data_IF_688018303901
#
_entry.id   IF_688018303901
#
_cell.length_a   1.000
_cell.length_b   1.000
_cell.length_c   1.000
_cell.angle_alpha   90.00
_cell.angle_beta   90.00
_cell.angle_gamma   90.00
#
_symmetry.space_group_name_H-M   'P 1'
#
loop_
_entity.id
_entity.type
_entity.pdbx_description
1 polymer ?
#
# COMPACT_ATOMS: atom_id res chain seq x y z
N UNK A 1 -10.24 7.49 12.38
CA UNK A 1 -8.81 6.69 12.29
C UNK A 1 -7.89 6.90 12.89
N UNK A 2 -7.58 7.75 12.42
CA UNK A 2 -6.42 8.46 13.41
C UNK A 2 -6.31 8.86 14.84
N UNK A 3 -7.63 9.47 15.38
CA UNK A 3 -7.66 9.75 16.93
C UNK A 3 -7.89 8.07 17.36
N UNK A 4 -8.70 7.07 16.72
CA UNK A 4 -8.44 5.84 17.77
C UNK A 4 -7.22 5.60 17.70
N UNK A 5 -6.25 5.28 16.34
CA UNK A 5 -5.00 4.45 16.34
C UNK A 5 -4.14 4.94 17.21
N UNK A 6 -4.21 6.59 17.39
CA UNK A 6 -3.59 6.93 19.03
C UNK A 6 -3.76 6.91 19.85
N UNK A 7 -5.00 6.67 20.14
CA UNK A 7 -5.47 6.33 21.55
C UNK A 7 -4.69 4.93 21.89
N UNK A 8 -4.81 4.13 20.63
CA UNK A 8 -4.22 2.59 20.82
C UNK A 8 -2.92 2.85 20.97
N UNK A 9 -1.79 3.61 20.29
CA UNK A 9 -0.64 3.55 20.32
C UNK A 9 -0.39 3.80 21.87
N UNK A 10 -1.09 5.05 22.25
CA UNK A 10 -0.38 5.86 23.44
C UNK A 10 -0.37 4.51 24.25
N UNK A 11 -0.84 3.25 24.44
CA UNK A 11 -0.65 2.27 24.93
C UNK A 11 0.58 1.80 25.67
N UNK A 12 1.10 1.76 24.31
CA UNK A 12 2.60 1.13 24.07
C UNK A 12 3.78 1.30 24.95
N UNK A 13 4.30 0.50 25.12
CA UNK A 13 5.58 0.42 26.37
C UNK A 13 7.05 1.67 25.37
N UNK A 14 7.22 0.95 23.90
CA UNK A 14 7.94 1.83 23.15
C UNK A 14 7.20 1.74 21.67
N UNK A 15 7.41 2.99 21.04
CA UNK A 15 7.14 3.95 20.04
C UNK A 15 8.07 4.56 19.42
N UNK A 16 9.14 3.70 18.48
CA UNK A 16 10.24 4.14 18.43
C UNK A 16 10.67 3.46 16.61
N UNK A 17 10.33 4.03 16.18
CA UNK A 17 10.34 3.39 14.18
C UNK A 17 11.42 3.91 12.94
N UNK A 18 11.78 3.32 12.29
CA UNK A 18 12.70 3.54 11.27
C UNK A 18 12.47 3.69 10.21
N UNK A 19 12.53 4.36 9.47
CA UNK A 19 12.68 5.12 8.48
C UNK A 19 14.05 4.71 7.45
N UNK A 20 13.98 3.71 6.70
CA UNK A 20 15.49 3.30 6.05
C UNK A 20 15.37 4.00 4.43
N UNK A 21 16.53 5.00 3.99
CA UNK A 21 16.29 5.15 2.11
C UNK A 21 17.56 4.79 1.93
N UNK A 22 17.68 4.85 0.80
CA UNK A 22 18.68 4.36 -0.10
C UNK A 22 18.33 5.17 -1.28
N UNK A 23 19.70 5.70 -1.87
CA UNK A 23 19.72 6.48 -3.08
C UNK A 23 19.11 7.91 -2.80
N UNK A 24 19.33 9.29 -3.36
CA UNK A 24 18.60 9.95 -3.24
C UNK A 24 17.24 10.40 -4.36
N UNK A 25 16.39 10.26 -3.93
CA UNK A 25 15.28 10.47 -4.73
C UNK A 25 14.30 11.69 -3.90
N UNK A 26 13.79 12.61 -4.59
CA UNK A 26 12.61 13.49 -3.86
C UNK A 26 11.11 13.19 -3.59
N UNK A 27 10.80 12.16 -4.67
CA UNK A 27 9.54 11.81 -3.96
C UNK A 27 9.91 10.73 -2.85
N UNK A 28 10.64 10.18 -2.82
CA UNK A 28 11.04 9.39 -1.90
C UNK A 28 11.21 9.99 -0.37
N UNK A 29 11.92 11.36 -0.21
CA UNK A 29 11.87 12.16 0.66
C UNK A 29 10.61 12.77 0.83
N UNK A 30 9.92 13.37 0.04
CA UNK A 30 8.90 13.86 0.04
C UNK A 30 7.57 12.84 1.19
N UNK A 31 7.83 11.36 0.76
CA UNK A 31 6.64 10.78 1.30
C UNK A 31 7.06 9.82 2.58
N UNK A 32 8.63 9.70 2.53
CA UNK A 32 9.14 9.82 4.10
C UNK A 32 8.81 10.74 5.49
N UNK A 33 8.92 12.36 4.66
CA UNK A 33 8.28 13.22 5.15
C UNK A 33 7.05 13.26 5.96
N UNK A 34 5.59 12.95 4.88
CA UNK A 34 4.58 12.78 5.31
C UNK A 34 4.67 11.04 6.30
N UNK A 35 5.12 10.46 5.99
CA UNK A 35 5.46 9.03 7.05
C UNK A 35 5.78 9.67 8.76
N UNK A 36 7.01 10.26 8.53
CA UNK A 36 7.33 10.94 9.94
C UNK A 36 6.20 11.92 10.40
N UNK A 37 5.53 13.09 9.83
CA UNK A 37 4.70 13.89 10.54
C UNK A 37 3.71 13.08 10.96
N UNK A 38 3.27 12.19 10.28
CA UNK A 38 2.07 11.30 10.65
C UNK A 38 2.53 10.52 12.03
N UNK A 39 3.71 9.73 12.36
CA UNK A 39 4.27 9.26 13.56
C UNK A 39 4.32 10.35 14.76
N UNK A 40 4.79 11.60 14.01
CA UNK A 40 4.87 12.66 15.34
C UNK A 40 3.08 13.01 15.87
N UNK A 41 2.53 12.59 14.76
CA UNK A 41 0.80 12.85 15.15
C UNK A 41 0.69 11.72 16.19
N UNK A 42 0.96 11.06 15.95
CA UNK A 42 0.37 9.91 16.00
C UNK A 42 1.17 9.38 17.90
N UNK A 43 2.13 10.46 18.32
CA UNK A 43 3.09 10.21 19.40
C UNK A 43 4.54 9.00 19.31
N UNK A 44 4.81 8.90 18.07
CA UNK A 44 5.98 7.56 17.72
C UNK A 44 7.04 8.56 17.24
N UNK A 45 7.98 8.35 18.02
CA UNK A 45 9.44 8.50 17.88
C UNK A 45 9.94 8.08 16.21
N UNK A 46 10.22 8.85 15.30
CA UNK A 46 10.61 7.98 14.02
C UNK A 46 11.30 8.45 13.65
N UNK A 47 12.74 7.56 13.60
CA UNK A 47 13.79 8.06 13.21
C UNK A 47 13.76 8.16 11.88
N UNK A 48 15.10 8.59 10.24
CA UNK A 48 15.15 8.79 9.33
C UNK A 48 16.47 8.28 9.25
N UNK A 49 16.20 7.20 8.48
CA UNK A 49 18.45 6.69 8.08
C UNK A 49 18.29 6.88 6.53
N UNK A 50 19.11 7.68 5.97
CA UNK A 50 19.24 8.06 4.84
C UNK A 50 20.81 7.22 4.06
N UNK A 51 21.02 6.59 3.22
CA UNK A 51 22.42 6.32 2.65
C UNK A 51 22.36 6.52 1.25
N UNK A 52 23.18 7.42 0.77
CA UNK A 52 23.05 8.09 -0.51
C UNK A 52 24.50 7.22 -1.38
N UNK A 53 25.31 6.91 -0.47
CA UNK A 53 26.33 6.18 -1.24
C UNK A 53 26.35 4.89 -0.88
N UNK A 54 25.34 4.07 -1.01
CA UNK A 54 25.48 2.32 -0.71
C UNK A 54 25.46 2.30 -2.16
N UNK A 55 26.72 0.83 -2.58
CA UNK A 55 27.03 0.43 -3.17
C UNK A 55 26.57 -1.22 -3.66
N UNK A 56 26.14 -1.62 -3.21
CA UNK A 56 25.93 -3.37 -2.91
C UNK A 56 24.79 -3.70 -2.12
N UNK A 57 23.67 -4.98 -2.70
CA UNK A 57 22.56 -5.26 -1.71
C UNK A 57 22.91 -5.78 -0.67
N UNK A 58 24.70 -6.99 -0.24
CA UNK A 58 24.80 -7.42 0.78
C UNK A 58 25.06 -6.23 2.02
N UNK A 59 25.73 -5.27 1.56
CA UNK A 59 25.78 -4.21 2.54
C UNK A 59 24.54 -3.46 2.82
N UNK A 60 23.59 -2.93 2.15
CA UNK A 60 22.49 -2.90 3.04
C UNK A 60 21.80 -4.00 3.66
N UNK A 61 21.88 -5.06 3.26
CA UNK A 61 20.91 -5.99 4.23
C UNK A 61 21.60 -6.03 5.76
N UNK A 62 23.21 -5.99 5.08
CA UNK A 62 24.06 -5.86 6.81
C UNK A 62 23.44 -4.30 7.72
N UNK A 63 23.57 -3.42 7.32
CA UNK A 63 22.99 -1.98 7.63
C UNK A 63 21.58 -2.25 8.32
N UNK A 64 20.72 -2.74 7.55
CA UNK A 64 19.29 -3.43 7.68
C UNK A 64 19.52 -4.24 9.31
N UNK A 65 20.12 -5.20 9.47
CA UNK A 65 20.21 -5.94 10.37
C UNK A 65 21.26 -5.04 11.61
N UNK A 66 22.01 -4.47 11.58
CA UNK A 66 22.49 -3.62 12.48
C UNK A 66 21.76 -2.48 13.03
N UNK A 67 20.65 -1.51 12.23
CA UNK A 67 19.69 -0.78 12.39
C UNK A 67 18.84 -2.08 13.60
N UNK A 68 18.27 -3.30 13.17
CA UNK A 68 17.19 -3.53 13.90
C UNK A 68 17.74 -4.12 15.36
N UNK A 69 18.68 -4.39 15.49
CA UNK A 69 19.15 -4.33 16.94
C UNK A 69 19.23 -3.10 17.65
N UNK A 70 18.84 -2.21 17.37
CA UNK A 70 19.07 -1.08 17.95
C UNK A 70 17.34 -0.49 18.76
N UNK A 71 16.72 -1.28 18.83
CA UNK A 71 15.60 -1.43 19.68
C UNK A 71 14.31 -0.29 19.01
N UNK A 72 14.02 -0.89 18.20
CA UNK A 72 13.45 -0.29 17.15
C UNK A 72 11.59 -1.24 17.28
N UNK A 73 10.62 -0.35 17.13
CA UNK A 73 9.38 -1.58 16.98
C UNK A 73 8.74 -1.89 15.52
N UNK A 74 9.23 -0.93 15.01
CA UNK A 74 9.17 -1.29 13.08
C UNK A 74 10.30 -0.43 12.84
N UNK A 75 10.46 -1.38 11.16
CA UNK A 75 11.39 -0.68 10.24
C UNK A 75 10.35 -0.72 9.18
N UNK A 76 10.54 0.35 7.87
CA UNK A 76 10.05 0.58 6.89
C UNK A 76 11.36 1.06 5.89
N UNK A 77 11.75 -0.08 4.98
CA UNK A 77 12.31 0.22 3.51
C UNK A 77 11.80 0.87 2.84
N UNK A 78 12.10 2.60 2.68
CA UNK A 78 11.30 3.01 1.90
C UNK A 78 11.66 2.61 0.16
N UNK A 79 10.62 2.42 -0.85
CA UNK A 79 10.89 2.25 -2.15
C UNK A 79 10.23 3.61 -3.05
N UNK A 80 10.85 3.37 -4.02
CA UNK A 80 12.11 2.18 -5.23
C UNK A 80 13.56 2.58 -4.24
N UNK A 81 13.78 1.58 -4.32
CA UNK A 81 15.04 1.04 -4.32
C UNK A 81 16.15 1.34 -5.76
N UNK A 82 17.12 1.84 -5.34
CA UNK A 82 18.18 1.82 -6.76
C UNK A 82 17.70 0.92 -7.23
N UNK A 83 17.99 0.69 -9.08
CA UNK A 83 17.82 -0.25 -9.44
C UNK A 83 18.99 -1.38 -9.08
N UNK A 84 19.92 -1.33 -9.25
CA UNK A 84 21.04 -2.36 -8.90
C UNK A 84 21.31 -2.76 -8.21
N UNK A 85 19.97 -2.99 -6.81
CA UNK A 85 20.02 -3.53 -5.69
C UNK A 85 18.79 -4.48 -5.60
N UNK A 86 18.95 -5.55 -5.19
CA UNK A 86 18.05 -6.41 -5.28
C UNK A 86 16.98 -6.40 -3.94
N UNK A 87 16.08 -5.70 -4.41
CA UNK A 87 14.69 -4.93 -3.72
C UNK A 87 14.23 -6.04 -2.71
N UNK A 88 13.95 -7.47 -3.23
CA UNK A 88 13.54 -8.46 -2.46
C UNK A 88 14.21 -9.26 -1.47
N UNK A 89 15.52 -9.05 -1.65
CA UNK A 89 16.37 -9.42 -0.92
C UNK A 89 16.73 -8.37 0.41
N UNK A 90 16.94 -7.05 -0.09
CA UNK A 90 16.80 -6.14 1.08
C UNK A 90 15.67 -6.20 1.93
N UNK A 91 14.53 -6.22 1.42
CA UNK A 91 12.96 -6.56 1.97
C UNK A 91 13.05 -7.80 3.20
N UNK A 92 13.38 -8.70 2.85
CA UNK A 92 14.04 -10.40 3.33
C UNK A 92 15.16 -9.63 4.56
N UNK A 93 15.78 -8.65 4.61
CA UNK A 93 16.58 -8.47 5.69
C UNK A 93 16.02 -7.95 6.85
N UNK A 94 14.49 -7.23 6.82
CA UNK A 94 13.33 -6.59 7.83
C UNK A 94 13.47 -7.96 8.88
N UNK A 95 13.68 -7.96 9.96
CA UNK A 95 13.26 -9.05 11.04
C UNK A 95 11.26 -9.26 10.70
N UNK A 96 10.95 -9.98 10.38
CA UNK A 96 9.77 -10.56 10.83
C UNK A 96 8.62 -9.36 11.70
N UNK A 97 9.13 -8.93 12.83
CA UNK A 97 8.82 -9.15 13.70
C UNK A 97 8.44 -7.40 13.95
N UNK A 98 9.62 -6.98 13.14
CA UNK A 98 9.56 -5.63 12.61
C UNK A 98 9.01 -4.78 11.64
N UNK A 99 8.76 -5.99 10.68
CA UNK A 99 8.37 -5.43 9.43
C UNK A 99 6.72 -5.20 9.60
N UNK A 100 6.50 -3.93 9.40
CA UNK A 100 5.38 -3.81 9.45
C UNK A 100 4.34 -2.68 8.90
N UNK A 101 5.31 -2.87 7.20
CA UNK A 101 5.36 -2.64 5.96
C UNK A 101 4.13 -4.56 5.06
N UNK A 102 5.23 -5.09 5.63
CA UNK A 102 4.52 -6.64 4.98
C UNK A 102 5.03 -6.90 3.35
N UNK A 103 6.66 -6.42 3.67
CA UNK A 103 7.16 -6.82 2.34
C UNK A 103 8.00 -7.68 2.23
N UNK A 104 8.70 -8.31 3.29
CA UNK A 104 9.53 -9.23 3.79
C UNK A 104 8.45 -10.81 3.00
N UNK A 105 9.26 -11.26 2.11
CA UNK A 105 8.37 -12.52 1.72
C UNK A 105 7.96 -13.41 3.01
N UNK A 106 8.67 -13.53 4.23
CA UNK A 106 7.99 -14.01 5.45
C UNK A 106 6.47 -13.42 5.91
N UNK A 107 6.90 -12.18 6.16
CA UNK A 107 5.83 -11.27 6.62
C UNK A 107 4.74 -11.28 5.69
N UNK A 108 4.98 -11.36 4.33
CA UNK A 108 3.60 -11.67 3.40
C UNK A 108 3.12 -13.15 3.15
N UNK A 109 3.39 -13.86 3.84
CA UNK A 109 3.62 -15.40 3.81
C UNK A 109 2.97 -15.65 4.73
N UNK A 110 3.06 -14.90 6.26
CA UNK A 110 2.54 -15.28 7.57
C UNK A 110 1.06 -14.40 7.49
N UNK A 111 0.77 -13.03 6.19
CA UNK A 111 -0.58 -12.25 6.16
C UNK A 111 -1.45 -13.33 5.70
N UNK A 112 -0.69 -14.43 4.31
CA UNK A 112 -1.52 -15.35 3.67
C UNK A 112 -2.14 -16.38 4.27
N UNK A 113 -1.20 -16.77 5.05
CA UNK A 113 -1.72 -17.77 5.88
C UNK A 113 -2.85 -17.78 7.38
N UNK A 114 -2.98 -16.27 7.54
CA UNK A 114 -3.36 -16.00 8.62
C UNK A 114 -2.67 -15.84 10.65
N UNK A 115 -1.59 -16.31 9.89
CA UNK A 115 -0.58 -16.51 11.10
C UNK A 115 -0.36 -14.98 11.98
N UNK A 116 -0.75 -13.81 11.66
CA UNK A 116 -0.36 -12.77 12.28
C UNK A 116 -1.53 -12.05 11.78
N UNK A 117 -1.52 -11.27 12.89
CA UNK A 117 -2.62 -10.07 12.94
C UNK A 117 -2.18 -8.67 11.96
N UNK A 118 -0.83 -8.70 11.71
CA UNK A 118 -0.54 -7.48 10.69
C UNK A 118 -0.69 -7.70 9.29
N UNK A 119 -1.53 -6.62 9.17
CA UNK A 119 -2.11 -6.65 7.07
C UNK A 119 -1.73 -5.45 6.31
N UNK A 120 -0.90 -6.23 5.66
CA UNK A 120 -0.56 -5.40 4.21
C UNK A 120 -1.19 -3.35 4.32
N UNK A 121 -0.27 -2.84 4.57
CA UNK A 121 -0.82 -1.15 4.67
C UNK A 121 -2.02 -0.67 3.95
N UNK A 122 -1.77 -0.92 2.58
CA UNK A 122 -2.86 -0.51 0.90
C UNK A 122 -3.89 -1.74 1.47
N UNK A 123 -3.76 -2.79 1.49
CA UNK A 123 -5.14 -3.82 1.57
C UNK A 123 -5.81 -3.26 2.89
N UNK A 124 -5.56 -2.93 3.99
CA UNK A 124 -6.03 -2.19 4.98
C UNK A 124 -6.91 -0.93 4.84
N UNK A 125 -5.98 -0.32 4.42
CA UNK A 125 -6.54 0.92 3.61
C UNK A 125 -7.86 0.94 2.71
N UNK A 126 -7.76 0.03 1.77
CA UNK A 126 -8.62 -0.26 0.52
C UNK A 126 -9.88 -0.75 1.10
N UNK A 127 -9.47 -1.65 2.44
CA UNK A 127 -11.21 -2.19 3.11
C UNK A 127 -11.60 -1.29 4.09
N UNK A 128 -10.69 -0.64 4.90
CA UNK A 128 -10.90 0.66 5.55
C UNK A 128 -11.83 1.66 5.12
N UNK A 129 -11.84 2.25 3.58
CA UNK A 129 -12.28 3.11 3.14
C UNK A 129 -13.78 2.65 2.80
N UNK A 130 -14.08 1.24 1.83
CA UNK A 130 -15.00 0.45 1.53
C UNK A 130 -15.61 0.51 3.11
N UNK A 131 -15.28 -0.09 3.79
CA UNK A 131 -15.79 -0.09 5.30
C UNK A 131 -16.84 1.41 5.75
N UNK A 132 -15.86 2.01 5.87
CA UNK A 132 -16.19 4.02 6.30
C UNK A 132 -17.52 4.20 4.99
N UNK A 133 -17.40 3.49 4.26
CA UNK A 133 -18.30 4.22 2.94
C UNK A 133 -19.94 3.15 3.06
N UNK A 134 -18.97 1.89 4.20
CA UNK A 134 -20.72 1.14 3.99
C UNK A 134 -21.14 0.09 2.99
N UNK A 135 -19.65 0.07 1.62
CA UNK A 135 -19.62 -0.38 0.63
C UNK A 135 -19.66 -2.21 1.07
N UNK A 136 -20.67 -2.78 0.59
CA UNK A 136 -20.30 -4.31 1.19
C UNK A 136 -20.54 -5.32 -0.36
N UNK A 137 -18.97 -5.55 -0.04
CA UNK A 137 -18.45 -6.83 -1.03
C UNK A 137 -19.66 -7.92 -1.16
N UNK A 138 -20.61 -8.15 -0.84
CA UNK A 138 -21.24 -9.80 -1.20
C UNK A 138 -22.26 -9.58 -2.19
N UNK A 139 -22.42 -10.63 -2.91
CA UNK A 139 -22.74 -10.47 -4.16
C UNK A 139 -22.48 -9.67 -5.11
N UNK A 140 -21.53 -8.86 -5.26
CA UNK A 140 -20.78 -7.71 -6.14
C UNK A 140 -19.54 -8.72 -6.75
N UNK A 141 -19.41 -8.26 -8.14
CA UNK A 141 -18.39 -8.45 -9.08
C UNK A 141 -17.50 -7.68 -8.82
N UNK A 142 -16.26 -7.73 -8.19
CA UNK A 142 -15.19 -7.43 -7.90
C UNK A 142 -14.03 -7.16 -8.70
N UNK A 143 -13.64 -6.42 -9.46
CA UNK A 143 -12.14 -6.55 -10.03
C UNK A 143 -11.08 -5.88 -9.63
N UNK A 144 -10.07 -6.56 -9.45
CA UNK A 144 -8.76 -6.30 -9.11
C UNK A 144 -7.82 -5.72 -11.06
N UNK A 145 -7.82 -4.38 -10.92
CA UNK A 145 -6.67 -4.06 -12.26
C UNK A 145 -5.33 -3.99 -11.60
N UNK A 146 -4.68 -4.72 -11.97
CA UNK A 146 -2.96 -4.76 -11.36
C UNK A 146 -2.80 -6.13 -10.25
N UNK A 147 -1.22 -6.73 -10.80
CA UNK A 147 -1.54 -7.88 -10.02
C UNK A 147 0.17 -7.82 -9.52
N UNK A 148 0.63 -6.19 -8.73
CA UNK A 148 1.69 -5.91 -8.50
C UNK A 148 2.14 -6.42 -7.11
N UNK A 149 2.95 -6.48 -6.79
CA UNK A 149 3.30 -6.86 -4.94
C UNK A 149 2.96 -6.03 -4.02
N UNK A 150 2.88 -4.80 -4.49
CA UNK A 150 2.30 -3.31 -3.67
C UNK A 150 1.00 -3.04 -3.42
N UNK A 151 0.30 -3.31 -4.10
CA UNK A 151 -1.23 -3.40 -4.23
C UNK A 151 -2.11 -4.36 -4.75
N UNK A 152 -1.98 -4.74 -5.60
CA UNK A 152 -2.76 -5.96 -6.48
C UNK A 152 -2.50 -7.15 -5.62
N UNK A 153 -0.86 -8.16 -5.42
CA UNK A 153 -1.08 -8.96 -4.65
C UNK A 153 -1.73 -8.90 -3.09
N UNK A 154 -1.30 -8.00 -2.41
CA UNK A 154 -1.94 -7.96 -1.19
C UNK A 154 -3.53 -7.80 -0.90
N UNK A 155 -3.95 -7.00 -2.06
CA UNK A 155 -5.67 -6.94 -2.10
C UNK A 155 -6.04 -8.15 -2.72
N UNK A 156 -5.88 -8.88 -3.15
CA UNK A 156 -6.37 -10.00 -3.60
C UNK A 156 -6.25 -11.09 -2.57
N UNK A 157 -4.87 -10.65 -1.50
CA UNK A 157 -5.42 -11.79 -0.55
C UNK A 157 -6.13 -11.40 0.44
N UNK A 158 -6.23 -10.12 0.85
CA UNK A 158 -7.09 -9.59 1.99
C UNK A 158 -8.76 -10.61 1.12
N UNK A 159 -9.19 -10.18 0.01
CA UNK A 159 -10.64 -10.35 -0.52
C UNK A 159 -10.65 -12.15 -0.42
N UNK A 160 -9.30 -12.60 -0.31
CA UNK A 160 -9.53 -14.10 -0.27
C UNK A 160 -9.80 -14.52 0.98
N UNK A 161 -9.03 -13.50 1.69
CA UNK A 161 -9.25 -14.24 3.53
C UNK A 161 -10.63 -13.56 3.83
N UNK A 162 -11.07 -12.76 3.01
CA UNK A 162 -12.43 -12.52 3.72
C UNK A 162 -13.46 -13.35 2.58
N UNK A 163 -13.10 -14.12 1.97
CA UNK A 163 -14.17 -15.27 1.73
C UNK A 163 -14.94 -14.49 0.25
N UNK A 164 -14.17 -12.97 -0.20
CA UNK A 164 -14.90 -12.75 -1.68
C UNK A 164 -14.25 -13.15 -2.76
N UNK A 165 -15.20 -12.97 -3.73
CA UNK A 165 -14.68 -13.65 -5.18
C UNK A 165 -14.48 -12.33 -5.78
N UNK A 166 -13.28 -12.70 -7.00
CA UNK A 166 -12.99 -11.40 -7.89
C UNK A 166 -12.06 -12.09 -8.67
N UNK A 167 -12.20 -11.03 -10.02
CA UNK A 167 -11.59 -11.21 -10.73
C UNK A 167 -10.04 -10.01 -11.25
N UNK A 168 -9.29 -10.69 -11.55
CA UNK A 168 -8.01 -9.60 -12.25
C UNK A 168 -7.75 -9.71 -13.06
N UNK A 169 -7.47 -8.25 -13.67
CA UNK A 169 -7.07 -8.13 -15.06
C UNK A 169 -5.11 -7.30 -14.76
N UNK A 170 -4.52 -7.66 -15.79
CA UNK A 170 -3.22 -6.56 -15.77
C UNK A 170 -3.05 -6.61 -17.18
N UNK A 171 -1.45 -6.25 -17.46
CA UNK A 171 -0.94 -6.16 -18.55
C UNK A 171 -1.35 -7.18 -19.71
N UNK A 172 -1.29 -8.49 -19.19
CA UNK A 172 -1.40 -9.48 -20.03
C UNK A 172 -2.75 -9.73 -20.32
N UNK A 173 -3.57 -9.17 -19.80
CA UNK A 173 -4.85 -9.56 -20.21
C UNK A 173 -5.34 -9.20 -21.71
N UNK A 174 -6.14 -9.74 -22.30
CA UNK A 174 -6.60 -9.83 -23.47
C UNK A 174 -7.29 -7.98 -23.45
N UNK A 175 -7.22 -7.27 -24.42
CA UNK A 175 -8.40 -5.87 -24.32
C UNK A 175 -9.92 -6.56 -24.40
N UNK A 176 -10.16 -8.00 -24.78
CA UNK A 176 -11.76 -8.22 -24.15
C UNK A 176 -11.68 -8.39 -23.36
N UNK A 177 -10.77 -8.86 -22.69
CA UNK A 177 -11.03 -9.53 -20.82
C UNK A 177 -11.49 -8.71 -20.12
N UNK A 178 -10.40 -7.26 -20.28
CA UNK A 178 -10.27 -6.06 -19.68
C UNK A 178 -11.68 -5.27 -20.28
N UNK A 179 -12.36 -5.65 -21.20
CA UNK A 179 -13.49 -4.49 -21.17
C UNK A 179 -14.60 -5.42 -20.70
N UNK A 180 -14.71 -6.81 -20.82
CA UNK A 180 -15.61 -7.67 -20.36
C UNK A 180 -15.57 -7.41 -18.80
N UNK A 181 -14.71 -7.40 -18.08
CA UNK A 181 -14.29 -7.26 -16.66
C UNK A 181 -14.92 -5.80 -16.64
N UNK A 182 -13.90 -4.90 -16.57
CA UNK A 182 -14.06 -3.68 -16.42
C UNK A 182 -15.71 -3.14 -16.61
N UNK A 183 -16.80 -3.11 -18.04
CA UNK A 183 -17.72 -3.22 -18.17
C UNK A 183 -19.25 -3.78 -17.08
N UNK A 184 -18.36 -4.97 -16.45
CA UNK A 184 -19.16 -5.81 -15.48
C UNK A 184 -19.48 -5.58 -14.38
N UNK A 185 -18.08 -5.01 -13.43
CA UNK A 185 -17.60 -4.99 -11.97
C UNK A 185 -18.70 -3.72 -11.43
N UNK A 186 -18.90 -4.38 -10.20
CA UNK A 186 -19.88 -3.28 -10.05
C UNK A 186 -18.52 -2.61 -8.74
N UNK A 187 -17.29 -3.34 -8.54
CA UNK A 187 -16.41 -2.36 -7.63
C UNK A 187 -15.06 -3.26 -8.64
N UNK A 188 -14.23 -1.76 -8.53
CA UNK A 188 -13.06 -1.97 -8.75
C UNK A 188 -11.81 -1.14 -8.62
N UNK A 189 -10.53 -2.32 -7.78
CA UNK A 189 -9.82 -1.82 -7.20
C UNK A 189 -8.51 -1.85 -8.03
N UNK A 190 -7.99 -0.90 -8.60
CA UNK A 190 -6.74 -0.41 -8.92
C UNK A 190 -5.51 0.14 -8.48
N UNK A 191 -4.70 -0.64 -8.97
CA UNK A 191 -2.62 -0.84 -8.63
C UNK A 191 -2.15 -0.78 -9.50
N UNK A 192 -2.39 -0.29 -11.02
CA UNK A 192 -1.57 -0.86 -12.23
C UNK A 192 -0.29 0.06 -12.32
N UNK A 193 -0.21 1.50 -12.06
CA UNK A 193 0.43 2.75 -11.79
C UNK A 193 0.43 2.96 -13.43
N UNK A 194 -0.94 2.95 -13.81
CA UNK A 194 -0.89 3.42 -15.35
C UNK A 194 -2.08 4.91 -15.38
N UNK A 195 -1.15 6.19 -15.54
CA UNK A 195 -2.24 6.95 -15.38
C UNK A 195 -3.54 6.83 -16.19
N UNK A 196 -5.04 7.40 -15.35
CA UNK A 196 -6.17 7.13 -16.55
C UNK A 196 -6.14 5.65 -17.20
N UNK A 197 -5.84 4.89 -16.73
CA UNK A 197 -6.02 3.93 -17.81
C UNK A 197 -7.35 3.41 -17.87
N UNK A 198 -8.09 3.89 -16.83
CA UNK A 198 -9.81 3.12 -16.41
C UNK A 198 -10.50 4.18 -16.75
N UNK A 199 -11.11 4.28 -17.77
CA UNK A 199 -11.68 5.83 -18.46
C UNK A 199 -13.34 5.19 -18.40
N UNK A 200 -14.00 6.50 -18.57
CA UNK A 200 -15.38 6.71 -18.11
C UNK A 200 -16.32 5.65 -18.89
N UNK A 201 -16.23 5.34 -20.47
CA UNK A 201 -16.99 4.40 -21.01
C UNK A 201 -16.53 3.50 -20.73
N UNK A 202 -15.68 3.04 -20.46
CA UNK A 202 -14.92 1.34 -19.56
C UNK A 202 -16.07 0.79 -18.40
N UNK A 203 -16.40 1.53 -17.98
CA UNK A 203 -17.14 1.63 -16.39
C UNK A 203 -18.63 1.63 -16.48
N UNK A 204 -19.25 0.80 -15.74
CA UNK A 204 -21.08 1.25 -15.89
C UNK A 204 -21.47 1.89 -14.49
N UNK A 205 -22.58 2.51 -14.70
CA UNK A 205 -23.28 3.81 -13.76
C UNK A 205 -23.05 2.60 -12.28
N UNK A 206 -22.88 3.89 -11.51
CA UNK A 206 -23.27 3.18 -10.23
C UNK A 206 -21.93 2.01 -9.48
N UNK A 207 -20.80 2.10 -10.03
CA UNK A 207 -18.75 1.57 -9.74
C UNK A 207 -19.27 2.49 -8.45
N UNK A 208 -18.44 1.05 -8.02
CA UNK A 208 -17.27 1.93 -6.65
C UNK A 208 -15.99 1.87 -7.16
N UNK A 209 -15.02 2.80 -7.22
CA UNK A 209 -13.89 3.65 -7.81
C UNK A 209 -12.62 3.15 -6.64
N UNK A 210 -11.94 2.25 -6.27
CA UNK A 210 -11.00 2.52 -5.48
C UNK A 210 -9.32 2.55 -5.84
N UNK A 211 -8.90 3.92 -6.13
CA UNK A 211 -7.81 3.95 -6.87
C UNK A 211 -6.05 3.99 -5.66
N UNK A 212 -5.71 3.07 -5.66
CA UNK A 212 -4.52 2.45 -4.81
C UNK A 212 -3.21 2.47 -6.05
N UNK A 213 -3.41 3.31 -7.14
CA UNK A 213 -2.71 3.00 -8.12
C UNK A 213 -2.33 4.90 -8.01
N UNK A 214 -1.03 5.24 -8.15
CA UNK A 214 -0.30 6.13 -8.24
C UNK A 214 0.89 6.21 -9.05
N UNK A 215 0.90 7.26 -10.35
CA UNK A 215 2.13 7.93 -11.00
C UNK A 215 2.12 9.43 -11.46
N UNK A 216 3.08 9.50 -11.46
CA UNK A 216 3.40 10.54 -11.54
C UNK A 216 3.22 11.47 -13.29
N UNK A 217 2.60 12.39 -13.18
CA UNK A 217 2.14 13.53 -14.64
C UNK A 217 2.37 14.60 -14.54
N UNK A 218 3.66 15.45 -15.03
CA UNK A 218 3.67 16.51 -15.35
C UNK A 218 3.70 17.13 -13.53
N UNK A 219 4.81 16.29 -12.99
CA UNK A 219 5.03 16.93 -11.49
C UNK A 219 3.46 16.72 -10.09
N UNK A 220 2.72 16.42 -10.89
CA UNK A 220 1.63 15.92 -10.39
C UNK A 220 1.28 14.09 -10.09
N UNK A 221 0.73 13.65 -8.50
CA UNK A 221 0.77 12.27 -8.43
C UNK A 221 -0.93 12.47 -9.29
N UNK A 222 -0.69 11.30 -9.93
CA UNK A 222 -2.56 10.97 -10.79
C UNK A 222 -2.50 9.54 -10.72
N UNK A 223 -3.77 8.91 -10.80
CA UNK A 223 -4.24 7.61 -10.27
C UNK A 223 -4.28 6.98 -11.45
N UNK A 224 -4.36 5.89 -11.65
CA UNK A 224 -5.04 4.72 -12.94
C UNK A 224 -6.75 5.06 -13.25
N UNK A 225 -7.40 5.65 -12.65
CA UNK A 225 -8.72 5.60 -12.55
C UNK A 225 -9.22 7.59 -13.29
N UNK A 226 -9.33 7.70 -14.20
CA UNK A 226 -9.67 8.74 -14.64
C UNK A 226 -10.60 9.96 -14.10
N UNK A 227 -10.35 10.99 -13.54
CA UNK A 227 -11.62 11.25 -12.93
C UNK A 227 -12.76 12.11 -13.24
N UNK A 228 -12.94 11.85 -14.77
CA UNK A 228 -14.22 11.72 -15.08
C UNK A 228 -15.33 10.55 -15.59
N UNK A 229 -14.64 9.37 -14.23
CA UNK A 229 -15.56 8.81 -13.88
C UNK A 229 -16.08 8.75 -12.87
N UNK A 230 -16.06 9.77 -12.23
CA UNK A 230 -17.11 10.26 -11.17
C UNK A 230 -18.66 10.63 -11.77
N UNK A 231 -18.41 10.83 -12.80
CA UNK A 231 -19.95 11.01 -13.15
C UNK A 231 -20.89 9.90 -13.67
N UNK A 232 -19.95 9.03 -13.09
CA UNK A 232 -20.51 7.52 -13.39
C UNK A 232 -20.47 6.44 -11.99
N UNK A 233 -19.39 6.59 -11.43
CA UNK A 233 -19.40 6.28 -10.05
C UNK A 233 -20.16 6.52 -9.49
N UNK A 234 -20.69 5.68 -8.05
CA UNK A 234 -21.26 5.78 -6.91
C UNK A 234 -20.27 6.22 -5.76
N UNK A 235 -18.96 5.99 -5.97
CA UNK A 235 -18.07 5.87 -4.84
C UNK A 235 -16.41 6.03 -6.37
N UNK A 236 -15.71 7.37 -5.56
CA UNK A 236 -14.39 7.30 -6.29
C UNK A 236 -13.54 8.19 -4.99
N UNK A 237 -12.42 7.40 -5.32
CA UNK A 237 -11.62 7.53 -4.54
C UNK A 237 -10.51 8.82 -4.85
N UNK A 238 -9.92 10.10 -4.64
CA UNK A 238 -9.67 10.79 -5.20
C UNK A 238 -7.69 10.76 -5.44
N UNK A 239 -6.58 10.97 -6.55
CA UNK A 239 -5.58 10.96 -6.45
C UNK A 239 -5.36 12.45 -6.27
N UNK A 240 -4.13 12.87 -5.54
CA UNK A 240 -4.11 12.11 -4.60
C UNK A 240 -5.13 12.94 -3.42
N UNK A 241 -4.93 12.32 -2.28
CA UNK A 241 -6.12 12.09 -1.38
C UNK A 241 -7.01 10.64 -0.59
N UNK A 242 -7.05 10.08 -1.74
CA UNK A 242 -7.65 8.67 -1.03
C UNK A 242 -6.84 7.82 -0.90
N UNK A 243 -6.22 6.64 -1.07
CA UNK A 243 -5.85 5.45 -0.41
C UNK A 243 -4.44 5.87 0.14
N UNK A 244 -3.89 6.59 -0.78
CA UNK A 244 -2.25 7.01 -0.10
C UNK A 244 -2.47 7.73 1.45
N UNK A 245 -2.88 8.62 1.41
CA UNK A 245 -3.34 9.22 3.26
C UNK A 245 -4.06 8.13 4.19
N UNK A 246 -4.36 7.07 3.62
CA UNK A 246 -5.40 5.93 4.68
C UNK A 246 -3.97 4.69 5.15
N UNK A 247 -3.19 4.68 3.58
CA UNK A 247 -2.40 3.79 3.57
C UNK A 247 -1.24 3.73 4.44
N UNK A 248 -1.10 5.58 4.78
CA UNK A 248 -0.32 6.18 5.85
C UNK A 248 -0.36 5.54 7.28
N UNK A 249 -1.65 5.48 7.33
CA UNK A 249 -2.27 5.92 8.53
C UNK A 249 -2.21 3.91 9.12
N UNK A 250 -2.82 2.98 7.91
CA UNK A 250 -2.79 1.73 8.26
C UNK A 250 -1.34 0.86 8.44
N UNK A 251 -0.40 1.82 8.06
CA UNK A 251 0.88 1.88 8.15
C UNK A 251 1.13 1.71 9.85
N UNK A 252 0.54 2.54 10.50
CA UNK A 252 1.32 2.66 11.73
C UNK A 252 0.02 1.62 12.65
N UNK A 253 -1.03 0.75 12.15
CA UNK A 253 -1.87 -0.05 13.26
C UNK A 253 -0.97 -0.98 13.14
N UNK A 254 -0.08 -1.52 12.12
CA UNK A 254 0.94 -2.92 12.28
C UNK A 254 1.50 -2.79 13.57
N UNK A 255 2.20 -1.56 14.26
CA UNK A 255 2.51 -1.30 15.25
C UNK A 255 1.73 -1.91 17.26
N UNK A 256 0.28 -2.52 16.54
CA UNK A 256 -0.31 -2.83 17.87
C UNK A 256 -0.50 -4.17 17.65
N UNK A 257 0.40 -5.08 17.03
CA UNK A 257 -0.30 -6.23 17.11
C UNK A 257 1.89 -7.06 17.09
#
# INVERSE_FOLDING_TARGET
MEDELKRKIEKLPLKKLCFVMFGENLASTQFVGMKVRMAERLGISATVKKFPEVLETNEVCSLIQNISAQGYNGIVVQLPLPEYLDTQKVLNSVPFKLDIDILSDQAKASFVHGDSGKIPPVARAVFEILDFYNTSLKHKNILLVGNGKLVGEPVASMLTRKGNLFHMIDKNSSEEEKMLHLKSADIIISGAGSSGLIKPDMVKDGVVLIDAGTSEQAGKLVGDIDPECAQKASLITPVPGGVGPVTVVSLFANLLD
#
